data_IF_553041770509
#
_entry.id   IF_553041770509
#
_cell.length_a   1.000
_cell.length_b   1.000
_cell.length_c   1.000
_cell.angle_alpha   90.00
_cell.angle_beta   90.00
_cell.angle_gamma   90.00
#
_symmetry.space_group_name_H-M   'P 1'
#
loop_
_entity.id
_entity.type
_entity.pdbx_description
1 polymer ?
#
# COMPACT_ATOMS: atom_id res chain seq x y z
N UNK A 1 3.06 11.06 8.80
CA UNK A 1 1.94 11.86 8.44
C UNK A 1 2.60 13.04 7.85
N UNK A 2 2.65 13.37 6.43
CA UNK A 2 3.17 14.23 6.00
C UNK A 2 2.09 15.86 5.60
N UNK A 3 2.63 17.06 5.66
CA UNK A 3 2.13 17.93 6.13
C UNK A 3 2.79 18.93 4.78
N UNK A 4 2.41 19.95 4.36
CA UNK A 4 2.98 20.82 3.18
C UNK A 4 2.41 22.25 3.47
N UNK A 5 3.87 22.83 4.16
CA UNK A 5 3.48 24.30 4.89
C UNK A 5 3.61 24.92 4.00
N UNK A 6 2.93 26.43 3.86
CA UNK A 6 3.63 27.14 2.84
C UNK A 6 3.50 28.86 4.13
N UNK A 7 4.70 29.44 3.92
CA UNK A 7 4.82 30.66 5.21
C UNK A 7 4.07 31.85 4.36
N UNK A 8 3.59 32.80 5.28
CA UNK A 8 2.94 33.67 4.37
C UNK A 8 4.29 35.30 4.65
N UNK A 9 3.84 36.20 4.06
CA UNK A 9 4.42 37.75 3.85
C UNK A 9 3.32 38.16 4.37
N UNK A 10 3.38 39.49 5.36
CA UNK A 10 2.05 40.41 5.45
C UNK A 10 1.02 40.54 4.47
N UNK A 11 1.58 40.48 3.06
CA UNK A 11 0.59 40.17 2.11
C UNK A 11 -0.15 39.21 1.32
N UNK A 12 0.26 37.74 2.46
CA UNK A 12 -0.37 36.66 1.65
C UNK A 12 0.94 36.41 0.48
N UNK A 13 1.66 37.14 0.22
CA UNK A 13 2.98 36.51 -0.35
C UNK A 13 3.78 34.96 -0.22
N UNK A 14 3.69 33.99 -0.24
CA UNK A 14 4.70 32.87 0.10
C UNK A 14 6.27 33.40 0.41
N UNK A 15 6.69 33.67 1.65
CA UNK A 15 8.06 33.80 2.21
C UNK A 15 8.96 32.08 1.76
N UNK A 16 7.77 31.43 1.74
CA UNK A 16 8.72 29.94 1.67
C UNK A 16 7.61 28.68 1.72
N UNK A 17 7.92 27.82 1.30
CA UNK A 17 7.32 26.18 1.78
C UNK A 17 8.41 25.11 2.72
N UNK A 18 7.63 24.37 2.96
CA UNK A 18 8.03 23.14 4.14
C UNK A 18 7.50 22.27 3.77
N UNK A 19 7.87 20.94 3.43
CA UNK A 19 7.47 19.34 4.29
C UNK A 19 7.69 19.04 5.41
N UNK A 20 6.92 18.97 6.35
CA UNK A 20 6.59 18.41 7.41
C UNK A 20 6.23 16.88 7.48
N UNK A 21 7.37 16.34 7.70
CA UNK A 21 6.56 14.67 8.38
C UNK A 21 6.51 14.60 9.64
N UNK A 22 5.06 14.26 10.42
CA UNK A 22 4.47 14.09 11.65
C UNK A 22 4.76 12.45 11.87
N UNK A 23 5.63 12.08 12.96
CA UNK A 23 5.68 10.77 13.35
C UNK A 23 4.74 10.64 14.46
N UNK A 24 3.53 10.07 14.74
CA UNK A 24 2.58 9.99 15.76
C UNK A 24 3.12 8.96 16.88
N UNK A 25 3.92 8.08 16.78
CA UNK A 25 3.95 6.91 17.26
C UNK A 25 5.48 7.64 18.71
N UNK A 26 6.27 8.10 17.75
CA UNK A 26 7.25 9.23 18.67
C UNK A 26 6.90 10.00 19.40
N UNK A 27 5.68 10.75 18.49
CA UNK A 27 5.29 12.16 18.71
C UNK A 27 6.61 13.09 17.99
N UNK A 28 7.26 13.21 17.30
CA UNK A 28 8.54 13.91 16.36
C UNK A 28 7.85 13.95 15.16
N UNK A 29 8.67 15.35 14.86
CA UNK A 29 8.40 16.30 13.92
C UNK A 29 10.13 15.64 12.74
N UNK A 30 9.86 15.95 11.56
CA UNK A 30 10.72 16.00 10.90
C UNK A 30 10.65 16.59 9.25
N UNK A 31 11.73 17.56 8.98
CA UNK A 31 11.28 18.35 7.89
C UNK A 31 12.60 17.72 6.43
N UNK A 32 11.85 17.46 5.69
CA UNK A 32 12.82 17.41 4.27
C UNK A 32 13.61 17.62 3.36
N UNK A 33 14.79 17.24 3.07
CA UNK A 33 16.06 17.88 2.89
C UNK A 33 15.46 18.84 1.41
N UNK A 34 14.62 19.14 0.77
CA UNK A 34 14.06 20.08 -0.05
C UNK A 34 13.67 21.18 0.64
N UNK A 35 13.40 21.16 2.50
CA UNK A 35 12.92 22.56 2.53
C UNK A 35 13.12 23.83 1.74
N UNK A 36 12.72 24.94 1.51
CA UNK A 36 13.04 25.78 1.09
C UNK A 36 13.78 26.92 2.31
N UNK A 37 14.32 27.53 1.28
CA UNK A 37 15.31 28.44 2.33
C UNK A 37 14.36 29.67 3.42
N UNK A 38 12.93 29.39 2.97
CA UNK A 38 12.40 30.18 4.39
C UNK A 38 11.87 29.29 5.54
N UNK A 39 11.98 27.75 5.54
CA UNK A 39 11.79 27.57 6.58
C UNK A 39 13.83 27.41 7.38
N UNK A 40 14.48 27.11 6.92
CA UNK A 40 15.72 27.60 7.64
C UNK A 40 16.33 28.72 8.20
N UNK A 41 15.06 29.89 8.14
CA UNK A 41 14.68 30.80 8.64
C UNK A 41 13.79 30.52 10.02
N UNK A 42 13.01 29.50 9.99
CA UNK A 42 12.05 29.50 11.28
C UNK A 42 12.88 28.60 12.19
N UNK A 43 13.83 27.41 12.03
CA UNK A 43 14.76 26.90 12.51
C UNK A 43 15.74 26.26 11.64
N UNK A 44 17.46 26.03 12.61
CA UNK A 44 18.57 24.93 11.78
C UNK A 44 18.16 23.68 12.14
N UNK A 45 17.23 23.08 12.90
CA UNK A 45 16.64 21.47 13.30
C UNK A 45 15.97 21.22 12.26
N UNK A 46 16.39 20.12 12.04
CA UNK A 46 15.14 18.92 10.91
C UNK A 46 14.54 18.58 11.61
N UNK A 47 14.77 18.01 13.02
CA UNK A 47 13.96 17.23 13.74
C UNK A 47 13.68 17.55 14.87
N UNK A 48 12.53 17.55 15.68
CA UNK A 48 11.71 17.99 16.60
C UNK A 48 10.77 17.14 17.09
N UNK A 49 9.91 17.83 18.49
CA UNK A 49 9.22 17.23 18.72
C UNK A 49 7.96 17.80 18.75
N UNK A 50 6.45 17.22 18.75
CA UNK A 50 5.14 17.67 18.40
C UNK A 50 4.45 17.49 19.55
N UNK A 51 3.55 18.30 20.55
CA UNK A 51 2.71 17.69 21.00
C UNK A 51 1.12 18.09 20.54
N UNK A 52 0.21 17.62 21.07
CA UNK A 52 -0.85 17.71 20.73
C UNK A 52 -2.00 17.95 22.13
N UNK A 53 -2.92 19.36 21.67
CA UNK A 53 -3.54 19.76 22.95
C UNK A 53 -4.50 19.52 22.68
N UNK A 54 -5.46 19.39 23.84
CA UNK A 54 -6.86 18.78 24.01
C UNK A 54 -7.77 19.80 23.20
N UNK A 55 -7.68 21.31 23.22
CA UNK A 55 -7.85 22.59 22.24
C UNK A 55 -8.01 22.08 20.92
N UNK A 56 -7.15 21.39 20.65
CA UNK A 56 -7.23 21.14 18.73
C UNK A 56 -6.15 21.93 18.06
N UNK A 57 -5.13 21.75 18.90
CA UNK A 57 -3.62 22.78 18.39
C UNK A 57 -2.33 22.16 18.61
N UNK A 58 -1.79 21.56 17.42
CA UNK A 58 -0.57 21.47 17.66
C UNK A 58 0.47 21.90 17.35
N UNK A 59 1.53 22.02 18.58
CA UNK A 59 2.87 22.61 18.94
C UNK A 59 3.55 22.24 18.08
N UNK A 60 4.96 22.85 17.66
CA UNK A 60 6.30 22.17 16.90
C UNK A 60 7.04 22.58 17.72
N UNK A 61 8.18 21.59 18.33
CA UNK A 61 9.00 22.29 18.99
C UNK A 61 10.22 21.60 18.68
N UNK A 62 11.36 22.55 18.67
CA UNK A 62 12.54 22.83 18.09
C UNK A 62 13.62 21.72 18.18
N UNK A 63 13.34 21.01 19.20
CA UNK A 63 14.47 19.91 20.27
C UNK A 63 13.36 18.51 20.37
N UNK A 64 14.07 17.42 19.98
CA UNK A 64 13.23 15.97 21.01
C UNK A 64 12.74 16.76 22.11
N UNK A 65 12.21 15.58 22.37
CA UNK A 65 11.64 15.85 24.18
C UNK A 65 11.18 17.43 25.11
N UNK A 66 10.45 17.78 23.75
CA UNK A 66 9.98 19.14 24.35
C UNK A 66 10.86 20.10 25.03
N UNK A 67 12.33 19.79 24.98
CA UNK A 67 13.20 21.30 25.51
C UNK A 67 13.81 21.83 24.54
N UNK A 68 12.94 22.65 23.76
CA UNK A 68 13.12 23.11 22.43
C UNK A 68 12.40 24.63 22.62
N UNK A 69 12.50 25.88 21.78
CA UNK A 69 11.37 26.30 21.42
C UNK A 69 10.04 26.31 20.69
N UNK A 70 9.13 26.58 21.27
CA UNK A 70 7.56 26.68 20.19
C UNK A 70 7.87 26.82 18.70
N UNK A 71 8.29 26.44 18.22
CA UNK A 71 8.58 27.02 16.53
C UNK A 71 7.28 27.65 15.90
N UNK A 72 6.35 26.89 15.57
CA UNK A 72 4.78 26.55 15.20
C UNK A 72 3.94 26.12 16.24
N UNK A 73 2.48 26.99 15.72
CA UNK A 73 1.61 26.50 16.53
C UNK A 73 0.81 26.03 15.20
N UNK A 74 -0.22 25.14 15.08
CA UNK A 74 -0.68 24.30 14.06
C UNK A 74 -2.28 24.72 14.64
N UNK A 75 -3.10 25.43 13.97
CA UNK A 75 -5.02 24.93 14.11
C UNK A 75 -5.14 24.58 12.86
N UNK A 76 -6.56 23.41 13.38
CA UNK A 76 -6.87 22.58 12.29
C UNK A 76 -6.35 21.46 12.20
N UNK A 77 -5.35 20.89 13.13
CA UNK A 77 -4.22 19.91 12.48
C UNK A 77 -4.89 18.77 12.77
N UNK A 78 -4.24 17.44 12.44
CA UNK A 78 -4.60 16.23 12.57
C UNK A 78 -4.42 15.62 13.98
N UNK A 79 -5.40 14.79 14.60
CA UNK A 79 -5.42 14.45 15.85
C UNK A 79 -4.64 13.02 15.66
N UNK A 80 -4.23 12.50 14.84
CA UNK A 80 -4.03 11.37 15.06
C UNK A 80 -3.62 10.76 13.35
N UNK A 81 -2.66 9.53 13.38
CA UNK A 81 -2.26 9.28 12.23
C UNK A 81 -3.53 8.71 10.91
N UNK A 82 -4.80 8.25 11.88
CA UNK A 82 -5.93 8.19 10.98
C UNK A 82 -6.49 9.01 10.80
N UNK A 83 -6.24 10.47 11.13
CA UNK A 83 -7.35 11.61 11.43
C UNK A 83 -6.74 12.52 9.69
N UNK A 84 -7.60 12.12 8.44
CA UNK A 84 -7.78 12.32 7.57
C UNK A 84 -8.89 13.76 6.76
N UNK A 85 -10.06 13.52 7.88
CA UNK A 85 -10.81 14.61 7.65
C UNK A 85 -10.38 16.17 7.54
N UNK A 86 -9.36 16.36 8.31
CA UNK A 86 -8.54 17.53 8.26
C UNK A 86 -7.65 17.67 7.22
N UNK A 87 -7.91 18.36 5.80
CA UNK A 87 -7.22 18.22 4.57
C UNK A 87 -6.36 19.65 4.49
N UNK A 88 -7.13 20.40 5.45
CA UNK A 88 -5.97 21.83 5.86
C UNK A 88 -6.38 22.34 6.26
N UNK A 89 -5.67 23.85 7.02
CA UNK A 89 -5.52 24.45 8.28
C UNK A 89 -4.70 25.59 7.96
N UNK A 90 -4.55 26.29 9.22
CA UNK A 90 -3.25 27.54 9.54
C UNK A 90 -2.67 27.56 10.61
N UNK A 91 -2.04 28.04 10.70
CA UNK A 91 -1.17 28.25 11.91
C UNK A 91 -0.02 29.51 12.45
N UNK A 92 0.45 29.36 13.25
CA UNK A 92 1.75 30.77 13.04
C UNK A 92 3.07 30.32 13.60
N UNK A 93 3.95 31.19 12.89
CA UNK A 93 5.20 31.07 13.93
C UNK A 93 5.68 31.63 14.90
N UNK A 94 5.74 30.62 16.19
CA UNK A 94 5.78 31.36 17.59
C UNK A 94 6.87 31.75 18.31
N UNK A 95 8.02 31.12 17.95
CA UNK A 95 9.18 31.31 18.17
C UNK A 95 10.42 31.13 17.22
N UNK A 96 10.28 31.70 16.00
CA UNK A 96 11.54 30.55 15.20
C UNK A 96 12.67 31.67 15.64
N UNK A 97 13.81 31.12 14.61
CA UNK A 97 15.10 31.15 14.91
C UNK A 97 15.04 33.15 14.38
N UNK A 98 14.90 33.33 13.20
CA UNK A 98 14.26 34.72 12.51
C UNK A 98 13.04 35.24 13.43
N UNK A 99 13.64 36.05 14.44
CA UNK A 99 12.43 36.92 14.72
C UNK A 99 11.63 38.05 14.37
N UNK A 100 11.89 38.26 12.89
CA UNK A 100 10.79 39.00 11.87
C UNK A 100 9.77 38.34 11.53
N UNK A 101 9.90 36.77 11.68
CA UNK A 101 9.00 36.21 11.33
C UNK A 101 8.06 35.55 12.04
N UNK A 102 8.08 36.44 13.60
CA UNK A 102 7.13 36.01 14.95
C UNK A 102 5.88 36.64 14.08
N UNK A 103 4.71 35.63 14.78
CA UNK A 103 3.15 35.49 14.79
C UNK A 103 2.91 35.45 12.56
N UNK A 104 4.18 35.34 11.52
CA UNK A 104 3.45 35.22 10.69
C UNK A 104 3.17 33.82 10.38
N UNK A 105 2.05 33.90 9.40
CA UNK A 105 0.96 33.38 8.93
C UNK A 105 1.42 31.93 8.58
N UNK A 106 0.95 30.43 8.64
CA UNK A 106 1.69 29.68 8.15
C UNK A 106 0.11 29.00 7.47
N UNK A 107 0.07 28.64 6.45
CA UNK A 107 -1.07 27.37 5.81
C UNK A 107 -0.52 26.50 5.65
N UNK A 108 -1.05 25.32 5.88
CA UNK A 108 -0.62 23.79 6.23
C UNK A 108 -1.81 22.81 5.10
N UNK A 109 -1.03 22.20 4.42
CA UNK A 109 -1.98 20.94 3.63
C UNK A 109 -1.31 19.59 4.12
N UNK A 110 -2.47 18.76 4.13
CA UNK A 110 -2.15 17.29 4.17
C UNK A 110 -1.68 16.69 2.63
N UNK A 111 -0.49 16.76 2.79
CA UNK A 111 0.28 15.96 1.58
C UNK A 111 -0.11 14.34 1.55
N UNK A 112 -1.50 14.12 0.65
CA UNK A 112 -1.87 13.38 -0.26
C UNK A 112 -0.41 12.70 -0.84
N UNK A 113 -0.17 11.46 -0.55
CA UNK A 113 0.89 10.79 -1.70
C UNK A 113 0.07 11.04 -3.14
N UNK A 114 0.67 11.91 -4.02
CA UNK A 114 0.32 11.59 -5.23
C UNK A 114 -0.94 9.75 -5.50
N UNK A 115 -2.06 10.10 -6.06
CA UNK A 115 -2.70 8.51 -6.39
C UNK A 115 -1.46 7.84 -7.07
N UNK A 116 -0.68 6.61 -7.14
CA UNK A 116 -0.09 6.08 -7.69
C UNK A 116 -0.42 6.23 -9.09
N UNK A 117 0.72 7.30 -9.59
CA UNK A 117 0.52 7.78 -11.02
C UNK A 117 -0.66 6.75 -11.61
N UNK A 118 -1.75 7.69 -12.36
CA UNK A 118 -2.41 6.72 -13.12
C UNK A 118 -1.85 6.63 -14.77
N UNK A 119 -0.85 5.46 -14.27
CA UNK A 119 0.12 4.97 -15.37
C UNK A 119 -1.06 4.35 -16.31
N UNK A 120 -1.71 4.57 -17.94
CA UNK A 120 -2.71 3.88 -18.00
C UNK A 120 -2.23 2.71 -18.20
N UNK A 121 -3.10 1.80 -17.39
CA UNK A 121 -3.27 0.69 -17.53
C UNK A 121 -3.11 0.49 -19.12
N UNK A 122 -1.80 -1.05 -19.10
CA UNK A 122 -1.98 -1.24 -20.95
C UNK A 122 -3.31 -2.20 -21.04
N UNK A 123 -3.42 -2.19 -22.10
CA UNK A 123 -4.31 -2.91 -22.61
C UNK A 123 -4.51 -4.52 -22.11
N UNK A 124 -3.59 -5.14 -21.88
CA UNK A 124 -3.58 -6.62 -20.74
C UNK A 124 -4.24 -6.74 -19.56
N UNK A 125 -3.80 -5.25 -19.03
CA UNK A 125 -4.17 -5.37 -17.35
C UNK A 125 -5.50 -4.45 -17.65
N UNK A 126 -5.85 -3.89 -18.08
CA UNK A 126 -6.86 -3.46 -18.17
C UNK A 126 -8.51 -4.50 -18.86
N UNK A 127 -7.99 -5.38 -19.63
CA UNK A 127 -8.60 -6.54 -19.89
C UNK A 127 -8.87 -7.46 -18.37
N UNK A 128 -7.44 -8.30 -18.39
CA UNK A 128 -7.78 -8.98 -16.99
C UNK A 128 -8.65 -8.40 -15.50
N UNK A 129 -8.44 -6.72 -15.27
CA UNK A 129 -9.24 -6.34 -14.28
C UNK A 129 -10.63 -6.61 -15.08
N UNK A 130 -11.16 -6.03 -16.35
CA UNK A 130 -12.46 -6.23 -15.86
C UNK A 130 -13.25 -7.48 -16.19
N UNK A 131 -12.36 -8.07 -16.82
CA UNK A 131 -12.72 -9.30 -16.61
C UNK A 131 -12.83 -10.32 -14.92
N UNK A 132 -11.75 -9.89 -14.10
CA UNK A 132 -11.24 -10.26 -12.61
C UNK A 132 -13.06 -9.23 -11.98
N UNK A 133 -13.56 -8.65 -11.98
CA UNK A 133 -14.34 -7.40 -12.00
C UNK A 133 -15.48 -8.22 -12.32
N UNK A 134 -15.91 -9.08 -13.52
CA UNK A 134 -16.95 -9.41 -14.00
C UNK A 134 -17.22 -10.65 -13.02
N UNK A 135 -16.11 -11.42 -12.64
CA UNK A 135 -15.83 -12.99 -12.50
C UNK A 135 -16.07 -12.85 -10.81
N UNK A 136 -15.66 -11.38 -10.37
CA UNK A 136 -16.06 -11.62 -9.26
C UNK A 136 -17.53 -10.44 -8.50
N UNK A 137 -18.14 -10.47 -9.57
CA UNK A 137 -19.54 -9.41 -9.55
C UNK A 137 -20.24 -10.26 -8.28
N UNK A 138 -20.27 -11.11 -7.73
CA UNK A 138 -20.92 -11.76 -7.03
C UNK A 138 -19.58 -13.18 -6.35
N UNK A 139 -20.13 -13.43 -4.67
CA UNK A 139 -19.58 -14.55 -3.99
C UNK A 139 -19.13 -15.86 -5.19
N UNK A 140 -17.71 -15.92 -5.41
CA UNK A 140 -17.59 -17.29 -6.23
C UNK A 140 -16.99 -18.71 -5.25
N UNK A 141 -17.81 -19.73 -5.70
CA UNK A 141 -17.24 -20.52 -5.16
C UNK A 141 -16.47 -21.54 -5.94
N UNK A 142 -15.39 -21.64 -6.21
CA UNK A 142 -14.41 -22.49 -7.24
C UNK A 142 -14.43 -23.79 -6.08
N UNK A 143 -14.73 -24.96 -6.64
CA UNK A 143 -15.01 -26.08 -6.02
C UNK A 143 -13.58 -27.33 -6.46
N UNK A 144 -13.48 -28.00 -6.49
CA UNK A 144 -12.34 -28.73 -6.68
C UNK A 144 -12.01 -29.25 -8.05
N UNK A 145 -12.97 -29.36 -8.99
CA UNK A 145 -12.83 -29.44 -9.93
C UNK A 145 -12.50 -27.95 -10.86
N UNK A 146 -12.44 -27.51 -10.58
CA UNK A 146 -12.16 -25.78 -11.02
C UNK A 146 -10.20 -25.89 -10.80
N UNK A 147 -10.17 -26.15 -9.44
CA UNK A 147 -8.70 -26.18 -8.91
C UNK A 147 -7.83 -27.42 -9.60
N UNK A 148 -8.50 -28.63 -9.82
CA UNK A 148 -7.55 -29.15 -10.78
C UNK A 148 -7.36 -28.98 -12.32
N UNK A 149 -8.12 -28.41 -12.72
CA UNK A 149 -7.93 -27.89 -13.84
C UNK A 149 -6.84 -26.51 -14.13
N UNK A 150 -7.18 -26.14 -13.12
CA UNK A 150 -6.04 -24.97 -13.37
C UNK A 150 -4.67 -25.31 -12.77
N UNK A 151 -4.70 -25.96 -12.11
CA UNK A 151 -3.17 -26.79 -11.41
C UNK A 151 -2.68 -27.75 -12.24
N UNK A 152 -3.36 -28.34 -12.91
CA UNK A 152 -2.94 -29.03 -13.78
C UNK A 152 -3.12 -30.83 -12.75
N UNK A 153 -3.88 -30.53 -12.14
CA UNK A 153 -4.19 -31.36 -11.14
C UNK A 153 -2.34 -31.64 -10.55
N UNK A 154 -1.30 -30.88 -10.14
CA UNK A 154 0.24 -30.89 -9.89
C UNK A 154 -0.32 -30.97 -8.02
N UNK A 155 0.34 -31.86 -7.59
CA UNK A 155 0.47 -32.09 -6.37
C UNK A 155 1.80 -31.12 -5.73
N UNK A 156 2.31 -31.09 -6.07
CA UNK A 156 3.56 -30.13 -5.52
C UNK A 156 2.80 -28.60 -5.44
N UNK A 157 1.53 -28.11 -6.30
CA UNK A 157 1.47 -27.02 -5.66
C UNK A 157 0.52 -26.60 -4.67
N UNK A 158 0.78 -27.65 -3.88
CA UNK A 158 0.14 -27.46 -2.12
C UNK A 158 -0.93 -27.24 -1.91
N UNK A 159 -1.75 -28.48 -2.00
CA UNK A 159 -3.06 -28.25 -1.30
C UNK A 159 -4.03 -29.46 -1.93
N UNK A 160 -4.04 -30.51 -0.70
CA UNK A 160 -4.86 -31.97 -0.46
C UNK A 160 -6.27 -30.74 -0.78
N UNK A 161 -6.75 -30.50 -1.63
CA UNK A 161 -8.08 -30.06 -1.47
C UNK A 161 -9.06 -30.96 -0.70
N UNK A 162 -8.54 -31.62 -0.05
CA UNK A 162 -9.42 -32.78 0.94
C UNK A 162 -8.89 -32.72 2.38
N UNK A 163 -8.13 -31.86 2.84
CA UNK A 163 -7.71 -31.27 4.56
C UNK A 163 -9.08 -30.36 4.75
N UNK A 164 -9.40 -30.88 5.65
CA UNK A 164 -10.08 -29.89 6.62
C UNK A 164 -9.29 -28.52 6.92
N UNK A 165 -9.65 -27.51 6.59
CA UNK A 165 -8.78 -26.43 7.24
C UNK A 165 -7.83 -25.47 6.12
N UNK A 166 -7.80 -26.32 4.96
CA UNK A 166 -6.67 -25.19 3.78
C UNK A 166 -7.77 -24.08 2.95
N UNK A 167 -7.23 -23.01 2.78
CA UNK A 167 -7.68 -22.08 2.01
C UNK A 167 -7.52 -22.48 0.43
N UNK A 168 -8.26 -21.78 -0.33
CA UNK A 168 -8.53 -22.17 -2.24
C UNK A 168 -7.50 -20.21 -2.63
N UNK A 169 -6.63 -19.76 -1.56
CA UNK A 169 -6.26 -18.29 -1.58
C UNK A 169 -5.03 -18.28 -3.14
N UNK A 170 -4.20 -19.84 -2.56
CA UNK A 170 -3.29 -20.10 -4.19
C UNK A 170 -3.88 -20.56 -5.45
N UNK A 171 -5.19 -20.50 -5.35
CA UNK A 171 -5.63 -20.63 -6.77
C UNK A 171 -5.52 -19.48 -7.93
N UNK A 172 -5.65 -18.21 -7.06
CA UNK A 172 -5.97 -16.31 -8.01
C UNK A 172 -5.06 -16.43 -8.64
N UNK A 173 -3.53 -16.52 -8.48
CA UNK A 173 -2.60 -16.17 -9.17
C UNK A 173 -2.36 -17.42 -10.53
N UNK A 174 -2.80 -18.55 -10.33
CA UNK A 174 -2.76 -19.42 -11.48
C UNK A 174 -4.43 -19.23 -12.16
N UNK A 175 -5.14 -19.18 -11.76
CA UNK A 175 -5.94 -18.34 -13.08
C UNK A 175 -5.37 -17.21 -13.60
N UNK A 176 -5.31 -15.87 -12.77
CA UNK A 176 -4.39 -14.81 -13.61
C UNK A 176 -3.38 -15.62 -14.78
N UNK A 177 -2.32 -16.68 -14.20
CA UNK A 177 -1.53 -16.93 -15.19
C UNK A 177 -2.14 -17.87 -16.54
N UNK A 178 -3.43 -18.53 -16.22
CA UNK A 178 -4.03 -19.53 -17.14
C UNK A 178 -4.58 -18.08 -18.12
N UNK A 179 -5.36 -17.38 -17.83
CA UNK A 179 -6.14 -16.18 -18.84
C UNK A 179 -4.67 -15.45 -19.79
N UNK A 180 -3.57 -15.33 -19.08
CA UNK A 180 -2.69 -14.20 -19.49
C UNK A 180 -1.79 -15.59 -20.57
N UNK A 181 -1.90 -17.04 -20.58
CA UNK A 181 -1.27 -18.09 -21.33
C UNK A 181 -2.18 -18.19 -22.23
N UNK A 182 -3.73 -17.96 -22.20
CA UNK A 182 -4.72 -17.75 -23.31
C UNK A 182 -4.58 -17.02 -24.51
N UNK A 183 -4.35 -15.57 -23.78
CA UNK A 183 -3.97 -14.26 -24.35
C UNK A 183 -3.08 -14.39 -25.55
N UNK A 184 -1.65 -15.30 -25.00
CA UNK A 184 -0.80 -15.88 -25.84
C UNK A 184 -0.88 -16.75 -26.56
N UNK A 185 -1.76 -16.68 -26.40
CA UNK A 185 -2.19 -18.34 -28.00
C UNK A 185 -2.16 -19.92 -27.06
N UNK A 186 -1.81 -20.01 -25.99
CA UNK A 186 -1.60 -21.03 -24.86
C UNK A 186 -2.89 -21.88 -24.70
N UNK A 187 -3.57 -22.77 -25.93
CA UNK A 187 -4.80 -23.14 -25.32
C UNK A 187 -4.79 -24.55 -25.72
N UNK A 188 -5.94 -25.51 -25.17
CA UNK A 188 -5.72 -26.70 -25.34
C UNK A 188 -4.45 -27.66 -24.70
N UNK A 189 -3.94 -28.43 -25.86
CA UNK A 189 -2.09 -29.26 -25.20
C UNK A 189 -1.48 -28.45 -24.70
N UNK A 190 -1.39 -27.23 -25.47
CA UNK A 190 -0.22 -26.21 -25.08
C UNK A 190 -0.07 -25.35 -23.41
N UNK A 191 -1.83 -25.79 -23.27
CA UNK A 191 -1.64 -24.66 -22.34
C UNK A 191 -0.97 -25.25 -20.78
N UNK A 192 -1.12 -26.89 -20.47
CA UNK A 192 -0.60 -27.32 -19.31
C UNK A 192 0.89 -27.11 -19.07
N UNK A 193 1.54 -27.48 -19.97
CA UNK A 193 3.20 -27.80 -20.18
C UNK A 193 3.55 -25.91 -19.86
N UNK A 194 3.21 -25.10 -20.79
CA UNK A 194 2.93 -23.41 -19.84
C UNK A 194 2.96 -23.04 -18.71
N UNK A 195 1.53 -23.35 -18.28
CA UNK A 195 0.95 -23.11 -16.75
C UNK A 195 2.17 -24.42 -15.69
N UNK A 196 3.20 -25.32 -15.85
CA UNK A 196 3.76 -25.91 -15.18
C UNK A 196 5.04 -25.26 -15.38
N UNK A 197 5.41 -24.34 -16.51
CA UNK A 197 6.39 -23.72 -16.14
C UNK A 197 6.82 -21.97 -15.78
N UNK A 198 4.94 -21.41 -16.00
CA UNK A 198 4.88 -19.98 -15.87
C UNK A 198 3.97 -19.62 -14.66
N UNK A 199 3.16 -20.93 -14.34
CA UNK A 199 2.21 -20.41 -13.52
C UNK A 199 2.91 -19.72 -11.83
N UNK A 200 1.87 -18.82 -11.16
CA UNK A 200 2.22 -17.89 -10.19
C UNK A 200 1.52 -19.10 -8.53
N UNK A 201 0.57 -20.29 -9.59
CA UNK A 201 -0.56 -20.99 -8.54
C UNK A 201 0.54 -21.39 -7.63
N UNK A 202 0.19 -21.50 -6.09
CA UNK A 202 0.91 -21.50 -4.93
C UNK A 202 1.18 -20.07 -3.93
N UNK A 203 0.89 -20.26 -3.01
CA UNK A 203 1.40 -19.00 -1.86
C UNK A 203 3.01 -18.73 -2.02
N UNK A 204 3.46 -19.83 -1.98
CA UNK A 204 5.37 -19.41 -2.18
C UNK A 204 5.49 -19.27 -3.11
N UNK A 205 4.86 -19.74 -4.41
CA UNK A 205 5.16 -19.74 -5.48
C UNK A 205 5.35 -18.42 -6.24
N UNK A 206 4.22 -17.27 -5.96
CA UNK A 206 3.97 -15.92 -6.50
C UNK A 206 5.75 -15.09 -6.72
N UNK A 207 5.83 -15.29 -4.92
CA UNK A 207 7.89 -14.67 -4.96
C UNK A 207 8.49 -15.18 -5.91
N UNK A 208 8.72 -16.18 -5.45
CA UNK A 208 9.94 -17.25 -6.10
C UNK A 208 10.13 -17.21 -7.53
N UNK A 209 8.84 -17.64 -8.51
CA UNK A 209 8.44 -17.34 -9.90
C UNK A 209 8.50 -16.03 -9.95
N UNK A 210 7.75 -14.99 -9.20
CA UNK A 210 7.79 -14.01 -9.71
C UNK A 210 9.24 -13.12 -9.65
N UNK A 211 10.05 -13.63 -9.12
CA UNK A 211 11.69 -13.08 -8.71
C UNK A 211 12.33 -13.74 -10.34
N UNK A 212 12.30 -15.38 -10.55
CA UNK A 212 12.77 -15.61 -11.77
C UNK A 212 12.43 -15.11 -12.58
N UNK A 213 11.03 -14.74 -12.91
CA UNK A 213 10.47 -13.81 -14.05
C UNK A 213 10.86 -12.43 -14.43
N UNK A 214 11.57 -12.27 -13.13
CA UNK A 214 11.89 -10.79 -13.11
C UNK A 214 11.18 -9.43 -12.71
N UNK A 215 9.28 -10.21 -12.45
CA UNK A 215 7.93 -9.21 -12.26
C UNK A 215 7.72 -9.43 -10.15
N UNK A 216 8.49 -9.71 -10.16
CA UNK A 216 8.38 -9.13 -8.24
C UNK A 216 8.96 -8.10 -8.11
N UNK A 217 8.20 -7.27 -7.44
CA UNK A 217 8.69 -5.95 -6.64
C UNK A 217 8.45 -6.11 -5.18
N UNK A 218 9.45 -6.05 -4.22
CA UNK A 218 9.32 -6.32 -2.64
C UNK A 218 8.55 -4.95 -2.33
N UNK A 219 7.50 -4.81 -0.90
CA UNK A 219 7.32 -4.00 -0.73
C UNK A 219 8.21 -3.19 0.57
N UNK A 220 9.74 -3.38 0.86
CA UNK A 220 10.43 -3.07 1.58
C UNK A 220 10.75 -1.84 0.55
N UNK A 221 10.97 -1.67 -0.82
CA UNK A 221 10.82 -1.08 -1.70
C UNK A 221 10.00 0.43 -1.93
N UNK A 222 10.20 1.48 -0.84
CA UNK A 222 9.14 2.18 -0.72
C UNK A 222 8.67 3.29 -1.89
N UNK A 223 10.05 3.17 -2.77
CA UNK A 223 9.27 4.12 -4.02
C UNK A 223 8.16 3.62 -5.20
N UNK A 224 8.38 1.92 -4.97
CA UNK A 224 7.25 2.03 -6.04
C UNK A 224 6.17 1.79 -5.35
N UNK A 225 5.03 1.29 -5.78
CA UNK A 225 3.58 1.34 -5.42
C UNK A 225 3.05 0.04 -6.50
N UNK A 226 2.38 -0.90 -5.79
CA UNK A 226 1.15 -1.90 -6.29
C UNK A 226 0.09 -0.69 -7.64
N UNK A 227 0.14 -1.42 -8.38
CA UNK A 227 -1.48 -0.55 -9.44
C UNK A 227 -2.42 -1.72 -9.71
N UNK A 228 -3.43 -1.63 -10.06
CA UNK A 228 -4.03 -2.68 -10.57
C UNK A 228 -3.72 -3.74 -11.39
N UNK A 229 -4.96 -4.52 -11.02
CA UNK A 229 -3.66 -5.84 -11.53
C UNK A 229 -2.91 -6.61 -11.22
N UNK A 230 -2.27 -5.95 -10.04
CA UNK A 230 -0.54 -6.93 -9.50
C UNK A 230 -1.30 -8.17 -8.48
N UNK A 231 -0.48 -8.96 -8.81
CA UNK A 231 -0.71 -9.92 -7.33
C UNK A 231 0.00 -9.58 -6.35
N UNK A 232 -1.10 -9.46 -5.44
CA UNK A 232 -0.01 -9.04 -3.71
C UNK A 232 -0.02 -10.50 -2.99
N UNK A 233 1.15 -10.65 -2.07
CA UNK A 233 1.47 -11.60 -1.04
C UNK A 233 1.94 -10.66 0.23
N UNK A 234 0.99 -11.25 1.38
CA UNK A 234 1.24 -11.15 2.26
C UNK A 234 1.90 -12.17 3.11
N UNK A 235 2.85 -11.92 4.20
CA UNK A 235 3.07 -12.93 5.05
C UNK A 235 2.61 -13.75 5.63
N UNK A 236 2.99 -14.26 6.90
CA UNK A 236 2.51 -15.22 8.19
C UNK A 236 2.32 -14.44 9.01
N UNK A 237 1.04 -14.75 9.57
CA UNK A 237 0.30 -13.79 11.02
C UNK A 237 2.54 -13.78 11.67
N UNK A 238 2.23 -12.25 12.31
CA UNK A 238 3.26 -12.14 12.64
C UNK A 238 4.49 -12.19 12.38
N UNK A 239 4.80 -12.43 11.10
CA UNK A 239 6.04 -11.82 9.89
C UNK A 239 6.18 -10.54 9.60
N UNK A 240 7.46 -10.14 9.57
CA UNK A 240 8.10 -8.77 9.00
C UNK A 240 8.77 -8.95 8.21
N UNK A 241 9.55 -9.76 7.99
CA UNK A 241 10.98 -9.64 6.95
C UNK A 241 9.92 -10.06 5.38
N UNK A 242 10.15 -8.94 4.83
CA UNK A 242 9.74 -8.97 3.60
C UNK A 242 10.38 -10.21 2.38
N UNK A 243 11.39 -10.34 2.64
CA UNK A 243 12.40 -11.27 1.89
C UNK A 243 12.16 -12.87 2.46
N UNK A 244 12.49 -13.30 2.99
CA UNK A 244 12.88 -14.47 3.70
C UNK A 244 11.33 -14.61 4.41
N UNK A 245 10.84 -13.43 5.06
CA UNK A 245 9.16 -14.81 5.46
C UNK A 245 8.25 -15.17 4.98
N UNK A 246 7.74 -16.20 5.19
CA UNK A 246 6.69 -17.22 4.15
C UNK A 246 5.56 -16.47 4.03
N UNK A 247 4.96 -16.72 2.89
CA UNK A 247 3.80 -16.33 2.39
C UNK A 247 2.51 -16.74 2.99
N UNK A 248 1.67 -15.90 3.40
CA UNK A 248 0.40 -16.59 4.14
C UNK A 248 -0.87 -16.47 3.23
N UNK A 249 -1.05 -15.51 2.54
CA UNK A 249 -1.95 -15.49 1.77
C UNK A 249 -1.71 -14.60 0.42
N UNK A 250 -2.20 -15.04 -0.65
CA UNK A 250 -2.12 -13.66 -1.90
C UNK A 250 -3.41 -13.51 -3.01
N UNK A 251 -3.64 -12.66 -3.39
CA UNK A 251 -4.78 -11.64 -4.20
C UNK A 251 -4.72 -10.92 -4.84
N UNK A 252 -5.58 -10.16 -6.03
CA UNK A 252 -4.98 -9.20 -6.60
C UNK A 252 -5.40 -7.83 -6.10
N UNK A 253 -4.80 -6.82 -6.47
CA UNK A 253 -5.18 -5.69 -6.49
C UNK A 253 -6.13 -5.29 -7.37
N UNK A 254 -7.45 -5.03 -7.67
CA UNK A 254 -8.09 -4.28 -8.18
C UNK A 254 -8.53 -3.01 -8.69
N UNK A 255 -9.05 -2.49 -7.51
CA UNK A 255 -8.50 -0.85 -7.72
C UNK A 255 -8.30 0.10 -6.87
N UNK A 256 -7.50 0.91 -7.36
CA UNK A 256 -7.07 1.85 -6.13
C UNK A 256 -7.91 2.50 -5.50
N UNK A 257 -7.80 2.68 -3.78
CA UNK A 257 -9.48 3.49 -3.63
C UNK A 257 -9.05 4.56 -3.06
N UNK A 258 -7.97 4.59 -2.24
CA UNK A 258 -7.09 5.75 -1.78
C UNK A 258 -6.15 5.13 -0.85
N UNK A 259 -4.70 5.76 -0.29
CA UNK A 259 -3.72 5.72 0.37
C UNK A 259 -3.72 4.26 1.46
N UNK A 260 -5.35 4.74 2.14
CA UNK A 260 -5.19 4.08 3.26
C UNK A 260 -6.04 2.29 2.72
N UNK A 261 -6.49 2.60 1.94
CA UNK A 261 -8.00 1.10 1.13
C UNK A 261 -7.35 1.32 -0.27
N UNK A 262 -7.35 0.04 -0.29
CA UNK A 262 -7.22 -1.13 -1.62
C UNK A 262 -8.66 -2.03 -1.88
N UNK A 263 -9.40 -2.07 -3.24
CA UNK A 263 -9.95 -2.72 -3.56
C UNK A 263 -9.38 -4.37 -3.80
N UNK A 264 -9.70 -5.01 -3.56
CA UNK A 264 -8.91 -6.39 -3.79
C UNK A 264 -10.09 -7.57 -4.19
N UNK A 265 -9.46 -8.79 -4.98
CA UNK A 265 -10.08 -9.78 -5.07
C UNK A 265 -9.21 -10.82 -4.57
N UNK A 266 -9.89 -11.96 -3.87
CA UNK A 266 -9.51 -13.02 -2.87
C UNK A 266 -10.03 -14.08 -2.98
N UNK A 267 -9.77 -15.39 -3.09
CA UNK A 267 -9.72 -16.06 -2.80
C UNK A 267 -9.88 -17.13 -1.02
N UNK A 268 -10.35 -17.81 -0.43
CA UNK A 268 -10.37 -18.04 0.96
C UNK A 268 -10.67 -17.86 2.34
N UNK A 269 -11.34 -16.95 1.18
CA UNK A 269 -12.14 -15.05 2.39
C UNK A 269 -13.27 -16.03 2.99
N UNK A 270 -14.58 -16.59 2.60
CA UNK A 270 -15.08 -16.92 3.32
C UNK A 270 -15.49 -18.19 4.36
N UNK A 271 -16.45 -18.54 4.52
CA UNK A 271 -16.56 -19.50 5.75
C UNK A 271 -16.70 -21.11 5.54
N UNK A 272 -16.77 -21.48 4.48
CA UNK A 272 -16.31 -22.47 3.92
C UNK A 272 -14.08 -22.56 3.54
N UNK A 273 -14.07 -20.97 3.58
CA UNK A 273 -12.37 -21.25 2.87
C UNK A 273 -12.36 -21.87 1.40
N UNK A 274 -13.31 -21.53 0.69
CA UNK A 274 -13.59 -21.57 -0.82
C UNK A 274 -13.71 -20.37 -1.55
N UNK A 275 -15.07 -19.64 -0.60
CA UNK A 275 -15.51 -18.32 -1.23
C UNK A 275 -14.49 -17.51 -1.67
N UNK A 276 -14.00 -17.01 -3.02
CA UNK A 276 -13.38 -15.95 -3.79
C UNK A 276 -14.46 -14.98 -3.50
N UNK A 277 -14.16 -13.58 -3.40
CA UNK A 277 -15.06 -12.03 -3.61
C UNK A 277 -14.20 -11.14 -3.38
N UNK A 278 -14.67 -9.88 -4.35
CA UNK A 278 -13.83 -8.91 -3.90
C UNK A 278 -13.95 -7.59 -2.41
N UNK A 279 -13.43 -7.46 -1.99
CA UNK A 279 -12.72 -6.72 -0.85
C UNK A 279 -12.23 -5.54 -0.63
N UNK A 280 -12.94 -4.25 0.12
CA UNK A 280 -11.86 -3.49 0.32
C UNK A 280 -11.13 -3.57 1.84
N UNK A 281 -10.22 -3.35 1.55
CA UNK A 281 -9.06 -3.45 2.93
C UNK A 281 -8.64 -2.26 3.08
N UNK A 282 -8.45 -2.28 4.60
CA UNK A 282 -7.26 -0.85 5.05
C UNK A 282 -5.83 -1.45 4.47
N UNK A 283 -5.16 -0.45 4.41
CA UNK A 283 -4.01 -0.22 4.22
C UNK A 283 -3.26 0.51 5.20
N UNK A 284 -2.39 0.03 5.83
CA UNK A 284 -1.37 1.18 6.48
C UNK A 284 0.33 1.06 5.67
N UNK A 285 -0.09 2.69 5.25
CA UNK A 285 1.14 2.70 4.13
C UNK A 285 2.59 2.91 5.21
N UNK A 286 2.66 3.20 6.18
CA UNK A 286 3.86 3.49 7.36
C UNK A 286 4.03 1.69 7.85
N UNK A 287 3.51 0.90 7.70
CA UNK A 287 3.69 -0.65 8.33
C UNK A 287 3.67 -1.26 7.23
N UNK A 288 3.15 -1.21 6.19
CA UNK A 288 2.85 -2.07 4.90
C UNK A 288 1.55 -3.05 5.39
N UNK A 289 0.83 -2.98 5.94
CA UNK A 289 -0.25 -3.82 6.59
C UNK A 289 -1.21 -3.56 5.76
N UNK A 290 -1.78 -5.08 5.25
CA UNK A 290 -2.90 -4.35 4.65
C UNK A 290 -4.38 -5.91 5.66
N UNK A 291 -4.87 -5.34 5.93
CA UNK A 291 -6.70 -5.80 6.93
C UNK A 291 -7.15 -6.97 6.29
N UNK A 292 -7.30 -7.71 6.95
CA UNK A 292 -8.00 -9.31 6.81
C UNK A 292 -9.58 -9.02 5.98
N UNK A 293 -10.44 -9.22 5.61
CA UNK A 293 -11.63 -9.47 5.78
C UNK A 293 -12.74 -9.45 6.72
N UNK A 294 -11.97 -10.52 7.73
CA UNK A 294 -12.61 -11.47 8.62
C UNK A 294 -11.86 -10.26 9.76
N UNK A 295 -13.15 -9.61 10.43
CA UNK A 295 -12.63 -8.64 11.51
C UNK A 295 -12.01 -8.97 12.32
N UNK A 296 -12.22 -10.28 13.13
CA UNK A 296 -10.92 -10.38 13.94
C UNK A 296 -9.66 -11.15 13.62
N UNK A 297 -9.27 -11.50 12.18
CA UNK A 297 -8.25 -11.61 12.15
C UNK A 297 -6.70 -9.67 12.22
N UNK A 298 -5.99 -10.47 12.27
CA UNK A 298 -5.04 -9.28 12.48
C UNK A 298 -4.58 -8.83 10.89
N UNK A 299 -4.06 -7.50 10.53
CA UNK A 299 -3.41 -7.06 9.57
C UNK A 299 -2.21 -8.12 9.28
N UNK A 300 -1.96 -8.21 7.95
CA UNK A 300 -0.64 -8.92 7.70
C UNK A 300 -0.03 -8.02 7.01
N UNK A 301 1.73 -7.65 7.09
CA UNK A 301 2.68 -7.19 6.17
C UNK A 301 2.68 -7.49 4.53
N UNK A 302 2.70 -6.81 3.94
CA UNK A 302 2.59 -6.99 2.56
C UNK A 302 3.22 -7.47 2.23
N UNK A 303 4.25 -8.27 1.81
CA UNK A 303 5.56 -9.05 1.66
C UNK A 303 6.09 -8.42 0.49
N UNK A 304 5.27 -7.90 -0.91
CA UNK A 304 5.58 -7.63 -1.98
C UNK A 304 3.99 -7.91 -2.97
N UNK A 305 4.37 -7.40 -4.32
CA UNK A 305 4.02 -8.27 -5.31
C UNK A 305 4.04 -8.64 -6.69
N UNK A 306 3.38 -9.08 -7.67
CA UNK A 306 3.93 -9.58 -8.92
C UNK A 306 3.35 -8.11 -9.75
N UNK A 307 4.21 -7.57 -10.35
CA UNK A 307 3.87 -6.43 -11.62
C UNK A 307 3.34 -7.63 -12.72
N UNK A 308 2.30 -7.44 -13.09
CA UNK A 308 1.61 -8.04 -14.63
C UNK A 308 2.54 -7.68 -15.78
N UNK A 309 2.38 -6.79 -16.08
CA UNK A 309 3.05 -6.19 -17.07
C UNK A 309 4.71 -6.82 -17.54
N UNK A 310 5.33 -6.61 -16.50
CA UNK A 310 6.93 -7.41 -16.00
C UNK A 310 6.69 -8.84 -16.50
N UNK A 311 5.43 -9.33 -15.82
CA UNK A 311 5.20 -11.09 -15.98
C UNK A 311 4.65 -11.33 -17.10
N UNK A 312 3.50 -10.84 -17.72
CA UNK A 312 3.60 -10.54 -19.13
C UNK A 312 4.88 -10.58 -20.18
N UNK A 313 6.09 -10.07 -19.79
CA UNK A 313 6.98 -9.65 -20.58
C UNK A 313 7.40 -11.22 -20.60
N UNK A 314 8.33 -11.66 -19.05
CA UNK A 314 9.13 -12.11 -18.75
C UNK A 314 8.37 -14.44 -18.87
N UNK A 315 7.07 -14.02 -19.00
CA UNK A 315 6.51 -15.29 -19.30
C UNK A 315 6.37 -15.69 -21.06
N UNK A 316 7.45 -15.17 -21.68
CA UNK A 316 7.37 -15.34 -22.95
C UNK A 316 8.45 -16.58 -23.39
#
# INVERSE_FOLDING_TARGET
MKLAFRILNRGNGALGNAEVTLNWGSKTWRVDDSASMGWKRVTRSRVGSFEVKDWNVVWLWDKPGGKGRNIAVLWDAPRGLADKSRGDGSGRLFDPEDASLKQREIQWTLVTPPPPQSKQLSPRRQKLITWLKTEFKSDINYGTSKYNELTGGDKGIGGKSDKPGYTNCLILPGIVSAEIAKEKGHTGEKLLPWLKKNSLTGTYQVRDRGKKLGAWISAADKKKRPIPGDIFALLKKGATNHETDGIGHVGVFLEYVSDTKWKTADFGQGDSGYTGRTLIRDYDPATGKLTSPKTAKPPRVLAGWVDLDLYFKGSS
#
